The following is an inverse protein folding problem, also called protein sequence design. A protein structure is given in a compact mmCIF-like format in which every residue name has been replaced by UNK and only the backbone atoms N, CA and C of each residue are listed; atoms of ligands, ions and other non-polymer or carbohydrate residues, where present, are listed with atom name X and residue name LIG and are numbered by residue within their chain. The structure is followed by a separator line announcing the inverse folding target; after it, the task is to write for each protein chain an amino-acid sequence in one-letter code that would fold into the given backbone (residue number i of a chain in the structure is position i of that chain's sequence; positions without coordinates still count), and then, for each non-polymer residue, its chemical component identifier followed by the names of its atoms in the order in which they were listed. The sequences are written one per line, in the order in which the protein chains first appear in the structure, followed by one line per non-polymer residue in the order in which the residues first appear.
data_IF_478571963715
#
_entry.id   IF_478571963715
#
_cell.length_a   1.000
_cell.length_b   1.000
_cell.length_c   1.000
_cell.angle_alpha   90.00
_cell.angle_beta   90.00
_cell.angle_gamma   90.00
#
_symmetry.space_group_name_H-M   'P 1'
#
loop_
_entity.id
_entity.type
_entity.pdbx_description
1 polymer ?
#
# COMPACT_ATOMS: atom_id res chain seq x y z
N UNK A 1 19.50 14.44 -7.81
CA UNK A 1 20.41 14.18 -6.85
C UNK A 1 19.95 15.56 -6.02
N UNK A 2 19.13 15.47 -5.03
CA UNK A 2 19.13 16.12 -4.12
C UNK A 2 20.10 16.23 -3.09
N UNK A 3 20.73 17.18 -2.99
CA UNK A 3 21.91 17.48 -1.76
C UNK A 3 20.89 18.39 -0.62
N UNK A 4 21.53 18.41 0.96
CA UNK A 4 20.91 18.77 1.81
C UNK A 4 22.15 19.01 1.92
N UNK A 5 22.13 20.00 2.99
CA UNK A 5 23.50 20.34 4.33
C UNK A 5 22.85 19.58 5.22
N UNK A 6 23.78 18.98 6.18
CA UNK A 6 23.98 18.40 7.14
C UNK A 6 24.55 19.31 8.27
N UNK A 7 23.69 19.95 9.01
CA UNK A 7 24.65 20.62 10.49
C UNK A 7 24.74 19.78 11.73
N UNK A 8 25.63 19.12 12.54
CA UNK A 8 26.23 18.16 13.64
C UNK A 8 26.95 19.40 14.38
N UNK A 9 25.95 19.24 15.43
CA UNK A 9 26.35 19.93 16.61
C UNK A 9 26.18 18.63 17.52
N UNK A 10 27.58 18.87 18.18
CA UNK A 10 28.42 18.03 19.20
C UNK A 10 27.72 18.86 20.45
N UNK A 11 27.53 18.23 21.43
CA UNK A 11 27.83 18.30 22.95
C UNK A 11 28.38 17.68 23.65
N UNK A 12 29.26 17.98 24.02
CA UNK A 12 30.24 16.95 25.14
C UNK A 12 30.74 17.76 25.94
N UNK A 13 30.74 17.00 27.27
CA UNK A 13 31.85 17.66 28.39
C UNK A 13 33.34 16.95 28.32
N UNK A 14 33.75 16.27 27.57
CA UNK A 14 35.06 15.57 26.97
C UNK A 14 35.98 17.29 26.29
N UNK A 15 37.11 17.66 26.87
CA UNK A 15 37.58 18.59 26.61
C UNK A 15 38.35 18.32 25.13
N UNK A 16 38.03 18.45 24.33
CA UNK A 16 38.45 18.35 22.62
C UNK A 16 39.70 18.34 22.66
N UNK A 17 41.06 18.08 22.50
CA UNK A 17 42.24 18.81 21.92
C UNK A 17 41.84 18.81 20.71
N UNK A 18 42.35 20.44 20.32
CA UNK A 18 41.92 20.62 18.64
C UNK A 18 43.32 20.20 18.24
N UNK A 19 44.30 19.48 18.51
CA UNK A 19 45.36 18.72 17.53
C UNK A 19 44.46 17.22 17.67
N UNK A 20 43.66 16.57 17.87
CA UNK A 20 42.89 15.17 17.65
C UNK A 20 42.56 15.52 16.41
N UNK A 21 43.19 14.73 15.61
CA UNK A 21 42.44 14.08 14.67
C UNK A 21 41.05 12.96 14.78
N UNK A 22 39.92 13.99 14.71
CA UNK A 22 38.36 12.91 15.35
C UNK A 22 38.15 12.59 14.12
N UNK A 23 37.32 11.16 13.95
CA UNK A 23 36.91 11.16 12.21
C UNK A 23 35.34 10.48 12.83
N UNK A 24 34.30 11.38 11.83
CA UNK A 24 32.95 10.72 12.29
C UNK A 24 32.32 9.99 10.87
N UNK A 25 31.89 8.91 11.06
CA UNK A 25 31.47 7.67 10.20
C UNK A 25 30.03 7.82 10.31
N UNK A 26 29.07 8.48 9.21
CA UNK A 26 28.12 8.43 8.90
C UNK A 26 27.12 7.45 8.02
N UNK A 27 26.33 6.55 8.89
CA UNK A 27 25.43 5.42 7.82
C UNK A 27 24.18 5.54 7.56
N UNK A 28 23.67 5.78 6.18
CA UNK A 28 22.01 6.01 5.99
C UNK A 28 21.25 4.91 6.98
N UNK A 29 20.33 5.36 7.85
CA UNK A 29 20.03 3.58 7.88
C UNK A 29 18.52 3.45 7.69
N UNK A 30 17.89 4.52 7.22
CA UNK A 30 16.65 5.12 6.46
C UNK A 30 16.57 5.96 5.98
N UNK A 31 15.68 6.23 4.83
CA UNK A 31 14.90 7.47 4.46
C UNK A 31 13.48 7.51 4.05
N UNK A 32 13.26 8.68 3.74
CA UNK A 32 11.49 9.15 3.51
C UNK A 32 11.25 8.35 2.35
N UNK A 33 11.85 8.61 1.64
CA UNK A 33 12.09 8.26 -0.21
C UNK A 33 11.50 7.53 -0.04
N UNK A 34 9.66 6.92 -0.73
CA UNK A 34 9.31 5.77 -0.95
C UNK A 34 9.71 5.33 -1.79
N UNK A 35 10.64 4.18 -2.06
CA UNK A 35 10.91 3.11 -2.80
C UNK A 35 10.68 1.76 -2.81
N UNK A 36 9.91 1.20 -3.65
CA UNK A 36 9.11 0.07 -3.35
C UNK A 36 8.59 -0.57 -4.84
N UNK A 37 7.57 -1.96 -4.19
CA UNK A 37 7.28 -2.89 -5.76
C UNK A 37 5.85 -3.07 -5.20
N UNK A 38 5.55 -3.82 -6.06
CA UNK A 38 4.11 -4.22 -5.74
C UNK A 38 4.43 -5.46 -5.14
N UNK A 39 3.39 -6.03 -4.45
CA UNK A 39 2.90 -7.50 -3.97
C UNK A 39 2.24 -8.34 -4.25
N UNK A 40 1.32 -7.78 -5.28
CA UNK A 40 0.36 -8.57 -6.23
C UNK A 40 0.64 -9.48 -6.58
N UNK A 41 1.70 -10.40 -6.73
CA UNK A 41 2.22 -11.82 -7.14
C UNK A 41 2.63 -12.78 -5.71
N UNK A 42 2.81 -12.00 -4.70
CA UNK A 42 3.40 -12.45 -3.22
C UNK A 42 2.22 -13.58 -3.25
N UNK A 43 0.92 -13.20 -2.85
CA UNK A 43 -0.42 -13.80 -2.36
C UNK A 43 -0.27 -15.71 -3.28
N UNK A 44 0.65 -15.76 -4.13
CA UNK A 44 0.62 -17.02 -4.82
C UNK A 44 1.68 -17.91 -4.10
N UNK A 45 2.61 -17.10 -3.46
CA UNK A 45 3.99 -17.73 -2.44
C UNK A 45 3.56 -17.98 -1.04
N UNK A 46 2.22 -17.06 -0.83
CA UNK A 46 1.76 -17.03 1.06
C UNK A 46 1.98 -17.80 1.42
N UNK A 47 3.23 -18.23 2.55
CA UNK A 47 3.18 -19.54 3.58
C UNK A 47 4.08 -20.36 2.99
N UNK A 48 4.84 -20.06 1.70
CA UNK A 48 5.73 -21.03 1.11
C UNK A 48 6.89 -20.66 1.30
N UNK A 49 8.05 -21.22 1.58
CA UNK A 49 9.52 -21.10 1.59
C UNK A 49 10.32 -19.90 0.99
N UNK A 50 9.57 -19.96 -0.57
CA UNK A 50 9.92 -18.95 -1.95
C UNK A 50 8.95 -17.45 -1.69
N UNK A 51 8.23 -17.05 -0.69
CA UNK A 51 7.87 -16.54 -0.20
C UNK A 51 7.76 -15.34 0.95
N UNK A 52 9.45 -16.75 1.86
CA UNK A 52 9.66 -16.04 2.95
C UNK A 52 10.68 -15.54 2.57
N UNK A 53 11.10 -16.25 1.44
CA UNK A 53 12.42 -15.47 1.31
C UNK A 53 12.49 -14.17 0.05
N UNK A 54 11.89 -14.10 -0.31
CA UNK A 54 10.78 -12.88 -1.36
C UNK A 54 10.93 -11.49 0.13
N UNK A 55 10.20 -12.03 0.75
CA UNK A 55 9.84 -10.78 1.83
C UNK A 55 11.31 -10.54 2.85
N UNK A 56 12.73 -11.39 2.76
CA UNK A 56 13.35 -11.60 3.33
C UNK A 56 14.44 -10.34 2.45
N UNK A 57 14.20 -10.58 1.34
CA UNK A 57 15.35 -9.41 0.23
C UNK A 57 14.39 -8.72 -0.21
N UNK A 58 12.96 -8.73 0.19
CA UNK A 58 12.37 -7.04 -0.61
C UNK A 58 13.01 -6.05 0.54
N UNK A 59 12.14 -6.52 2.20
CA UNK A 59 13.03 -5.40 3.18
C UNK A 59 14.59 -5.14 3.17
N UNK A 60 15.76 -5.70 2.20
CA UNK A 60 16.84 -5.41 2.56
C UNK A 60 17.11 -4.27 1.07
N UNK A 61 15.99 -3.89 0.31
CA UNK A 61 15.95 -3.32 -0.43
C UNK A 61 15.21 -2.09 -0.37
N UNK A 62 13.86 -2.41 -0.29
CA UNK A 62 12.93 -1.49 -0.34
C UNK A 62 12.10 -1.43 1.27
N UNK A 63 11.58 -0.23 1.06
CA UNK A 63 10.81 0.15 2.53
C UNK A 63 9.24 1.24 2.04
N UNK A 64 8.93 0.34 1.06
CA UNK A 64 7.27 0.52 0.37
C UNK A 64 6.81 -0.62 -0.37
N UNK A 65 5.50 -0.74 -0.36
CA UNK A 65 4.85 -1.73 -1.05
C UNK A 65 3.33 -1.43 -1.16
N UNK A 66 2.98 -1.80 -2.39
CA UNK A 66 1.53 -1.66 -3.32
C UNK A 66 0.79 -3.34 -3.11
N UNK A 67 0.15 -3.05 -2.25
CA UNK A 67 -1.31 -4.46 -2.15
C UNK A 67 -2.40 -4.38 -2.73
N UNK A 68 -2.24 -5.42 -3.60
CA UNK A 68 -3.74 -5.92 -4.35
C UNK A 68 -4.73 -5.76 -3.22
N UNK A 69 -5.75 -4.81 -3.39
CA UNK A 69 -7.18 -5.05 -2.84
C UNK A 69 -8.31 -4.76 -3.60
N UNK A 70 -8.01 -5.40 -4.01
CA UNK A 70 -9.20 -5.61 -5.29
C UNK A 70 -10.94 -6.25 -4.60
N UNK A 71 -11.42 -5.44 -5.32
CA UNK A 71 -12.74 -5.96 -4.65
C UNK A 71 -13.39 -7.21 -4.50
N UNK A 72 -13.25 -7.81 -5.71
CA UNK A 72 -13.40 -9.32 -5.75
C UNK A 72 -12.60 -10.17 -5.15
N UNK A 73 -11.68 -9.96 -4.44
CA UNK A 73 -10.83 -10.36 -3.09
C UNK A 73 -10.77 -9.96 -1.56
N UNK A 74 -11.76 -9.47 -1.41
CA UNK A 74 -11.69 -8.48 -0.59
C UNK A 74 -13.86 -8.36 -0.22
N UNK A 75 -14.17 -8.95 -1.36
CA UNK A 75 -15.62 -9.19 -0.68
C UNK A 75 -15.98 -10.16 0.29
N UNK A 76 -17.03 -9.45 1.20
CA UNK A 76 -17.02 -10.28 2.52
C UNK A 76 -17.72 -11.49 2.10
N UNK A 77 -18.72 -11.60 0.79
CA UNK A 77 -19.46 -12.96 0.55
C UNK A 77 -18.60 -13.78 -0.12
N UNK A 78 -17.28 -13.85 -0.48
CA UNK A 78 -16.33 -14.35 -0.70
C UNK A 78 -15.96 -15.69 0.40
N UNK A 79 -15.79 -14.78 1.60
CA UNK A 79 -15.63 -15.69 2.97
C UNK A 79 -13.87 -16.52 2.78
N UNK A 80 -12.92 -16.07 1.77
CA UNK A 80 -11.91 -16.70 2.00
C UNK A 80 -11.42 -16.53 2.50
N UNK A 81 -10.81 -17.61 4.00
CA UNK A 81 -9.86 -17.45 4.82
C UNK A 81 -8.47 -17.31 4.87
N UNK A 82 -8.08 -17.97 3.10
CA UNK A 82 -7.08 -17.40 2.67
C UNK A 82 -6.68 -16.20 2.77
N UNK A 83 -7.70 -15.33 1.70
CA UNK A 83 -7.40 -13.99 1.62
C UNK A 83 -7.25 -12.91 2.96
N UNK A 84 -7.84 -13.20 4.28
CA UNK A 84 -7.50 -13.01 5.18
C UNK A 84 -6.67 -13.28 5.98
N UNK A 85 -6.44 -14.32 6.11
CA UNK A 85 -5.06 -14.78 6.57
C UNK A 85 -3.82 -14.15 5.95
N UNK A 86 -3.91 -14.35 4.38
CA UNK A 86 -2.98 -13.16 3.31
C UNK A 86 -2.59 -11.60 4.10
N UNK A 87 -3.95 -11.30 3.77
CA UNK A 87 -3.54 -9.82 4.50
C UNK A 87 -3.70 -9.16 5.83
N UNK A 88 -4.12 -10.17 6.78
CA UNK A 88 -3.50 -10.19 7.99
C UNK A 88 -1.78 -10.25 8.49
N UNK A 89 -1.50 -10.91 7.45
CA UNK A 89 0.13 -12.03 7.59
C UNK A 89 0.95 -10.67 7.10
N UNK A 90 0.43 -10.06 5.65
CA UNK A 90 1.30 -8.97 5.19
C UNK A 90 1.50 -8.18 6.27
N UNK A 91 0.42 -7.13 6.54
CA UNK A 91 -0.22 -5.94 7.61
C UNK A 91 0.91 -6.27 8.70
N UNK A 92 0.83 -7.66 9.37
CA UNK A 92 1.67 -7.72 10.73
C UNK A 92 3.20 -8.08 9.86
N UNK A 93 3.44 -8.38 9.39
CA UNK A 93 4.75 -8.41 8.44
C UNK A 93 5.31 -6.76 7.89
N UNK A 94 4.76 -6.19 7.52
CA UNK A 94 5.37 -5.13 7.08
C UNK A 94 4.91 -4.15 8.10
N UNK A 95 4.22 -3.99 9.01
CA UNK A 95 4.93 -3.54 10.26
C UNK A 95 5.71 -3.01 11.10
N UNK A 96 5.74 -4.98 11.33
CA UNK A 96 7.38 -5.14 11.92
C UNK A 96 8.59 -4.88 11.28
N UNK A 97 8.31 -5.01 9.61
CA UNK A 97 9.49 -4.56 9.21
C UNK A 97 9.51 -2.99 9.05
N UNK A 98 9.06 -1.98 9.35
CA UNK A 98 8.70 -0.81 9.13
C UNK A 98 8.72 -0.64 7.61
N UNK A 99 7.82 -1.26 6.81
CA UNK A 99 7.29 -1.05 5.53
C UNK A 99 5.82 -0.66 5.31
N UNK A 100 6.17 0.72 4.63
CA UNK A 100 4.48 1.48 4.31
C UNK A 100 4.23 0.89 3.41
N UNK A 101 2.86 0.85 3.04
CA UNK A 101 1.90 0.10 2.20
C UNK A 101 1.09 1.09 1.50
N UNK A 102 0.77 0.58 0.44
CA UNK A 102 -0.12 1.44 -0.35
C UNK A 102 -1.13 0.36 -0.66
N UNK A 103 -2.39 0.29 -0.65
CA UNK A 103 -3.50 -0.13 -0.77
C UNK A 103 -3.81 0.14 -2.90
N UNK A 104 -4.54 -0.67 -3.25
CA UNK A 104 -4.19 -0.70 -4.70
C UNK A 104 -5.09 -1.40 -5.17
N UNK A 105 -6.42 -0.97 -5.46
CA UNK A 105 -7.31 0.01 -5.25
C UNK A 105 -8.61 0.42 -4.63
N UNK A 106 -8.60 1.55 -4.21
CA UNK A 106 -10.06 1.21 -3.25
C UNK A 106 -11.48 0.98 -4.67
N UNK A 107 -11.05 1.55 -5.68
CA UNK A 107 -11.79 1.09 -6.75
C UNK A 107 -11.02 0.73 -7.76
N UNK A 108 -11.94 -0.31 -8.62
CA UNK A 108 -11.69 -0.66 -10.41
C UNK A 108 -12.07 -1.62 -10.93
N UNK A 109 -13.06 -0.87 -12.35
CA UNK A 109 -14.25 -1.22 -12.66
C UNK A 109 -13.68 -2.88 -13.62
N UNK A 110 -12.89 -3.54 -13.44
CA UNK A 110 -11.96 -4.76 -13.96
C UNK A 110 -12.09 -5.83 -12.62
N UNK A 111 -11.88 -5.74 -11.52
CA UNK A 111 -12.28 -6.04 -10.08
C UNK A 111 -12.98 -6.07 -9.57
N UNK A 112 -14.39 -5.45 -9.82
CA UNK A 112 -15.81 -5.63 -9.19
C UNK A 112 -15.83 -6.99 -9.26
N UNK A 113 -16.73 -7.54 -8.33
CA UNK A 113 -17.50 -8.63 -8.04
C UNK A 113 -18.45 -9.03 -8.96
N UNK A 114 -18.85 -10.13 -9.12
CA UNK A 114 -20.00 -10.07 -10.65
C UNK A 114 -21.54 -9.96 -9.85
N UNK A 115 -21.57 -9.41 -8.67
CA UNK A 115 -22.91 -9.14 -8.64
C UNK A 115 -23.19 -7.67 -8.20
N UNK A 116 -22.24 -7.03 -8.32
CA UNK A 116 -22.00 -5.54 -8.34
C UNK A 116 -21.69 -5.55 -10.15
N UNK A 117 -21.13 -5.65 -10.75
CA UNK A 117 -21.26 -5.22 -12.70
C UNK A 117 -22.31 -5.96 -13.11
N UNK A 118 -23.14 -7.20 -12.48
CA UNK A 118 -24.54 -7.17 -12.86
C UNK A 118 -25.71 -6.21 -12.20
N UNK A 119 -25.24 -5.03 -11.46
CA UNK A 119 -26.04 -4.22 -10.55
C UNK A 119 -27.04 -3.68 -11.46
N UNK A 120 -28.23 -3.32 -11.20
CA UNK A 120 -29.24 -2.18 -12.50
C UNK A 120 -29.42 -1.06 -12.02
N UNK A 121 -29.72 -0.96 -10.60
CA UNK A 121 -30.14 0.32 -10.07
C UNK A 121 -28.89 0.82 -9.72
N UNK A 122 -28.10 2.15 -10.86
CA UNK A 122 -27.30 3.32 -10.88
C UNK A 122 -27.27 3.90 -9.66
N UNK A 123 -28.46 4.55 -9.35
CA UNK A 123 -28.50 5.14 -7.84
C UNK A 123 -27.68 4.82 -7.05
N UNK A 124 -28.30 3.53 -6.59
CA UNK A 124 -27.90 2.21 -5.38
C UNK A 124 -26.59 2.07 -5.83
N UNK A 125 -26.03 2.01 -7.03
CA UNK A 125 -24.77 1.06 -6.69
C UNK A 125 -23.17 2.29 -6.51
N UNK A 126 -23.90 3.47 -6.65
CA UNK A 126 -23.37 4.76 -5.95
C UNK A 126 -22.91 4.02 -4.27
N UNK A 127 -24.04 4.27 -4.18
CA UNK A 127 -23.88 4.23 -2.18
C UNK A 127 -23.09 3.10 -2.22
N UNK A 128 -23.06 1.68 -2.92
CA UNK A 128 -22.66 0.05 -2.82
C UNK A 128 -21.52 0.39 -2.59
N UNK A 129 -20.92 1.68 -3.90
CA UNK A 129 -19.33 1.95 -3.67
C UNK A 129 -18.53 2.37 -3.04
N UNK A 130 -19.30 3.44 -2.38
CA UNK A 130 -19.15 4.47 -1.21
C UNK A 130 -18.72 3.79 -0.12
N UNK A 131 -19.76 2.64 0.28
CA UNK A 131 -19.35 1.97 1.46
C UNK A 131 -18.53 0.61 1.33
N UNK A 132 -18.30 0.10 -0.07
CA UNK A 132 -17.14 -0.34 0.21
C UNK A 132 -15.33 0.16 0.56
N UNK A 133 -15.67 1.19 -0.45
CA UNK A 133 -14.56 2.35 -0.25
C UNK A 133 -14.22 2.73 1.21
N UNK A 134 -14.88 3.17 1.59
CA UNK A 134 -15.12 3.18 3.09
C UNK A 134 -14.56 2.58 4.11
N UNK A 135 -15.38 0.90 3.91
CA UNK A 135 -15.05 -0.36 5.10
C UNK A 135 -13.47 -0.31 4.45
N UNK A 136 -13.16 -0.70 3.60
CA UNK A 136 -11.48 -0.83 3.20
C UNK A 136 -10.28 0.40 3.71
N UNK A 137 -10.91 1.33 4.14
CA UNK A 137 -10.29 2.46 4.79
C UNK A 137 -10.13 2.21 6.39
N UNK A 138 -11.59 1.48 6.99
CA UNK A 138 -11.71 1.29 8.01
C UNK A 138 -11.30 0.21 8.59
N UNK A 139 -11.41 -1.14 7.63
CA UNK A 139 -10.70 -2.26 7.70
C UNK A 139 -9.09 -2.18 7.97
N UNK A 140 -8.32 -1.59 7.15
CA UNK A 140 -7.14 -1.84 7.01
C UNK A 140 -6.56 -0.18 7.35
N UNK A 141 -6.54 0.20 8.90
CA UNK A 141 -6.12 1.73 8.96
C UNK A 141 -4.93 2.03 9.33
N UNK A 142 -3.67 0.33 8.82
CA UNK A 142 -2.05 0.37 8.82
C UNK A 142 -1.98 0.80 7.11
N UNK A 143 -2.47 0.90 5.92
CA UNK A 143 -2.52 1.53 4.81
C UNK A 143 -2.82 2.71 4.65
N UNK A 144 -2.08 3.68 5.16
CA UNK A 144 -2.03 5.06 4.94
C UNK A 144 -2.41 5.55 3.46
N UNK A 145 -1.80 5.47 2.22
CA UNK A 145 -1.91 5.80 0.64
C UNK A 145 -3.11 4.96 -0.18
N UNK A 146 -4.03 5.44 -0.60
CA UNK A 146 -4.40 4.83 -1.43
C UNK A 146 -4.86 5.31 -3.04
N UNK A 147 -5.03 4.16 -3.91
CA UNK A 147 -4.89 4.67 -5.48
C UNK A 147 -6.91 4.34 -5.06
N UNK A 148 -7.15 6.14 -5.41
CA UNK A 148 -8.94 5.90 -4.86
C UNK A 148 -9.11 5.12 -6.30
N UNK A 149 -9.26 5.47 -7.47
CA UNK A 149 -9.66 4.71 -8.60
C UNK A 149 -8.93 4.46 -9.80
N UNK A 150 -8.82 2.97 -10.07
CA UNK A 150 -7.61 2.80 -11.01
C UNK A 150 -8.30 2.78 -12.16
N UNK A 151 -7.07 3.57 -13.23
CA UNK A 151 -7.79 3.42 -14.69
C UNK A 151 -9.26 3.98 -15.18
N UNK A 152 -9.09 5.25 -14.92
CA UNK A 152 -10.89 6.29 -14.73
C UNK A 152 -10.67 6.71 -16.56
N UNK A 153 -9.84 6.25 -17.00
CA UNK A 153 -9.55 6.70 -18.73
C UNK A 153 -9.40 5.51 -19.24
N UNK A 154 -10.17 4.71 -19.70
CA UNK A 154 -10.23 3.36 -20.66
C UNK A 154 -11.57 3.23 -21.20
N UNK A 155 -11.33 2.17 -22.07
CA UNK A 155 -12.58 1.60 -22.54
C UNK A 155 -13.67 1.20 -21.65
N UNK A 156 -14.06 2.16 -21.07
CA UNK A 156 -15.51 2.22 -20.39
C UNK A 156 -16.42 0.77 -21.10
N UNK A 157 -16.36 -0.37 -20.20
CA UNK A 157 -17.77 -1.24 -20.27
C UNK A 157 -18.88 -0.46 -19.79
N UNK A 158 -19.90 -0.10 -20.22
CA UNK A 158 -20.78 1.03 -20.55
C UNK A 158 -21.62 -0.04 -18.85
N UNK A 159 -21.37 0.28 -17.80
CA UNK A 159 -21.84 -0.45 -16.65
C UNK A 159 -21.66 0.66 -15.64
N UNK A 160 -20.41 1.53 -15.65
CA UNK A 160 -20.50 2.26 -14.99
C UNK A 160 -20.64 4.20 -15.76
N UNK A 161 -21.41 5.02 -15.49
CA UNK A 161 -21.87 5.99 -16.38
C UNK A 161 -20.37 7.22 -15.98
N UNK A 162 -20.13 7.77 -17.00
CA UNK A 162 -18.79 8.70 -16.49
C UNK A 162 -19.43 10.13 -15.67
N UNK A 163 -20.18 10.24 -15.52
CA UNK A 163 -20.91 11.25 -14.58
C UNK A 163 -20.75 10.83 -13.07
N UNK A 164 -21.24 9.57 -12.94
CA UNK A 164 -20.28 8.98 -11.48
C UNK A 164 -19.36 9.46 -11.27
N UNK A 165 -18.12 9.22 -11.68
CA UNK A 165 -16.79 8.46 -11.63
C UNK A 165 -16.34 10.71 -11.22
N UNK A 166 -16.63 11.20 -12.08
CA UNK A 166 -16.51 12.60 -11.84
C UNK A 166 -16.83 13.45 -10.75
N UNK A 167 -18.09 13.19 -10.09
CA UNK A 167 -18.76 12.92 -8.63
C UNK A 167 -18.28 12.71 -7.62
N UNK A 168 -16.98 11.79 -8.03
CA UNK A 168 -15.95 10.55 -7.21
C UNK A 168 -14.98 11.08 -6.64
N UNK A 169 -14.56 12.10 -7.64
CA UNK A 169 -13.17 12.97 -7.77
C UNK A 169 -13.01 14.29 -6.86
N UNK A 170 -14.52 14.48 -7.25
CA UNK A 170 -14.74 15.98 -6.47
C UNK A 170 -15.10 16.39 -4.72
#
# INVERSE_FOLDING_TARGET
IRKGDLNLEFITDLKIDENSNSSINLKLVNHDFKFGVSFTQLRRFWGQEYGDLYLKRFKEVFNYATIGMYWQLTDERSNSKFMDNYYKGILDWSEKNDIRLKGHPLMWHEAMPNWVRNFKNIEELDGIIKEHMKRLIVSYPQINDWDVYNEPIGPFKPHIPPSSITEWIN
#
